data_IF_095957743160
#
_entry.id   IF_095957743160
#
_cell.length_a   1.000
_cell.length_b   1.000
_cell.length_c   1.000
_cell.angle_alpha   90.00
_cell.angle_beta   90.00
_cell.angle_gamma   90.00
#
_symmetry.space_group_name_H-M   'P 1'
#
loop_
_entity.id
_entity.type
_entity.pdbx_description
1 polymer ?
#
# COMPACT_ATOMS: atom_id res chain seq x y z
N UNK A 1 1.72 13.13 12.43
CA UNK A 1 1.72 13.45 10.79
C UNK A 1 2.19 12.22 10.02
N UNK A 2 1.79 12.10 8.75
CA UNK A 2 2.34 11.12 8.15
C UNK A 2 3.39 11.54 7.21
N UNK A 3 4.30 10.10 7.23
CA UNK A 3 4.94 10.15 6.78
C UNK A 3 5.29 8.34 6.18
N UNK A 4 6.79 8.32 5.29
CA UNK A 4 6.74 7.42 4.23
C UNK A 4 8.25 7.03 4.49
N UNK A 5 8.54 5.60 5.23
CA UNK A 5 9.89 5.57 5.59
C UNK A 5 10.61 4.24 4.53
N UNK A 6 11.23 4.27 3.71
CA UNK A 6 11.28 2.89 2.48
C UNK A 6 12.37 2.58 3.51
N UNK A 7 12.27 1.02 3.53
CA UNK A 7 13.11 -0.04 4.05
C UNK A 7 13.52 -1.24 3.64
N UNK A 8 14.63 -1.54 4.04
CA UNK A 8 15.12 -2.84 3.47
C UNK A 8 15.35 -3.88 4.56
N UNK A 9 15.52 -5.76 4.26
CA UNK A 9 15.23 -6.05 5.24
C UNK A 9 16.49 -6.33 6.34
N UNK A 10 17.41 -5.68 6.07
CA UNK A 10 17.96 -5.27 7.37
C UNK A 10 17.52 -4.46 8.56
N UNK A 11 16.30 -3.80 8.03
CA UNK A 11 15.73 -3.20 8.71
C UNK A 11 14.33 -4.34 9.27
N UNK A 12 15.06 -5.07 10.61
CA UNK A 12 14.19 -6.36 11.07
C UNK A 12 13.09 -6.34 11.55
N UNK A 13 13.08 -5.02 12.05
CA UNK A 13 11.86 -4.70 12.93
C UNK A 13 10.61 -4.29 12.07
N UNK A 14 10.85 -3.23 11.35
CA UNK A 14 10.27 -2.85 10.49
C UNK A 14 9.00 -3.57 9.35
N UNK A 15 10.18 -4.24 8.80
CA UNK A 15 10.36 -5.70 8.04
C UNK A 15 9.35 -6.74 8.56
N UNK A 16 9.81 -7.03 9.52
CA UNK A 16 8.79 -8.62 10.08
C UNK A 16 7.16 -7.42 10.27
N UNK A 17 6.89 -6.20 10.88
CA UNK A 17 5.79 -5.72 11.17
C UNK A 17 4.91 -5.20 9.60
N UNK A 18 5.99 -5.26 8.34
CA UNK A 18 5.02 -5.01 7.16
C UNK A 18 4.63 -5.98 6.51
N UNK A 19 5.82 -7.33 7.03
CA UNK A 19 5.21 -8.61 6.20
C UNK A 19 4.14 -9.46 6.86
N UNK A 20 4.02 -9.23 8.58
CA UNK A 20 3.04 -9.48 9.68
C UNK A 20 1.44 -8.85 9.04
N UNK A 21 1.76 -7.76 8.70
CA UNK A 21 0.41 -7.24 8.22
C UNK A 21 -0.26 -7.30 6.90
N UNK A 22 1.01 -7.93 6.12
CA UNK A 22 0.59 -8.33 4.92
C UNK A 22 0.12 -9.70 4.92
N UNK A 23 0.56 -10.58 5.38
CA UNK A 23 -0.05 -11.87 5.95
C UNK A 23 -1.72 -11.93 6.12
N UNK A 24 -1.65 -10.76 7.66
CA UNK A 24 -3.04 -10.72 8.20
C UNK A 24 -3.85 -10.00 6.98
N UNK A 25 -3.72 -9.10 6.38
CA UNK A 25 -4.51 -8.38 5.41
C UNK A 25 -5.24 -8.84 4.15
N UNK A 26 -4.12 -9.77 3.43
CA UNK A 26 -4.32 -10.44 2.13
C UNK A 26 -4.05 -11.69 1.95
N UNK A 27 -5.27 -12.42 1.32
CA UNK A 27 -4.74 -13.92 1.07
C UNK A 27 -3.17 -14.13 0.55
N UNK A 28 -3.19 -15.36 0.47
CA UNK A 28 -1.80 -15.62 0.08
C UNK A 28 -1.47 -15.88 -1.82
N UNK A 29 -2.65 -15.68 -2.37
CA UNK A 29 -2.52 -15.37 -3.82
C UNK A 29 -2.73 -14.29 -4.28
N UNK A 30 -3.14 -13.06 -3.31
CA UNK A 30 -3.04 -11.44 -3.78
C UNK A 30 -1.12 -10.99 -3.58
N UNK A 31 -0.72 -11.83 -3.28
CA UNK A 31 0.58 -11.27 -2.86
C UNK A 31 1.61 -12.40 -3.44
N UNK A 32 2.65 -11.86 -3.80
CA UNK A 32 4.05 -12.65 -4.05
C UNK A 32 4.44 -13.64 -3.15
N UNK A 33 5.47 -14.24 -3.85
CA UNK A 33 5.94 -15.58 -2.60
C UNK A 33 7.16 -14.23 -1.64
N UNK A 34 7.18 -14.69 -0.48
CA UNK A 34 7.49 -13.84 0.46
C UNK A 34 9.59 -13.40 0.31
N UNK A 35 10.05 -14.47 0.06
CA UNK A 35 11.19 -14.60 -0.49
C UNK A 35 11.65 -13.38 -1.99
N UNK A 36 10.08 -13.80 -2.86
CA UNK A 36 10.71 -12.99 -3.90
C UNK A 36 10.30 -11.74 -3.62
N UNK A 37 9.22 -10.96 -2.52
CA UNK A 37 9.51 -9.69 -1.93
C UNK A 37 10.51 -9.10 -1.23
N UNK A 38 11.41 -9.84 -0.49
CA UNK A 38 12.40 -9.67 0.09
C UNK A 38 13.46 -9.30 -0.99
N UNK A 39 13.97 -10.07 -1.99
CA UNK A 39 14.70 -9.49 -2.94
C UNK A 39 14.19 -8.60 -3.66
N UNK A 40 13.03 -8.28 -4.43
CA UNK A 40 12.17 -6.68 -4.41
C UNK A 40 12.80 -5.75 -3.08
N UNK A 41 12.74 -5.64 -2.07
CA UNK A 41 12.93 -4.66 -1.60
C UNK A 41 13.84 -4.21 -1.43
N UNK A 42 15.31 -5.15 -1.49
CA UNK A 42 16.55 -5.32 -1.30
C UNK A 42 17.48 -4.64 -2.54
N UNK A 43 16.70 -4.91 -3.75
CA UNK A 43 17.62 -4.99 -4.91
C UNK A 43 16.87 -4.13 -6.00
N UNK A 44 15.94 -3.94 -6.39
CA UNK A 44 14.90 -3.60 -7.12
C UNK A 44 15.14 -1.74 -7.04
N UNK A 45 15.74 -0.86 -8.00
CA UNK A 45 15.75 0.51 -7.80
C UNK A 45 14.21 0.95 -8.05
N UNK A 46 13.07 0.42 -8.30
CA UNK A 46 11.71 0.91 -8.79
C UNK A 46 11.11 0.47 -7.81
N UNK A 47 11.46 -0.08 -7.03
CA UNK A 47 10.46 -0.85 -5.84
C UNK A 47 10.48 -0.07 -4.71
N UNK A 48 9.35 0.31 -4.47
CA UNK A 48 9.53 0.97 -2.83
C UNK A 48 8.50 0.38 -1.96
N UNK A 49 9.32 -0.37 -1.01
CA UNK A 49 8.62 -0.82 0.11
C UNK A 49 8.52 0.06 1.54
N UNK A 50 7.95 0.99 1.71
CA UNK A 50 7.65 1.53 2.82
C UNK A 50 6.57 1.63 4.10
N UNK A 51 7.12 1.79 5.22
CA UNK A 51 6.40 1.85 6.51
C UNK A 51 5.61 2.97 7.00
N UNK A 52 4.75 3.41 6.78
CA UNK A 52 3.40 4.17 7.06
C UNK A 52 3.94 4.83 8.52
N UNK A 53 4.25 6.16 9.15
CA UNK A 53 4.60 6.40 10.05
C UNK A 53 3.42 7.72 10.41
N UNK A 54 2.88 7.72 11.44
CA UNK A 54 2.35 9.31 12.15
C UNK A 54 3.15 9.29 13.23
N UNK A 55 3.68 10.23 13.26
CA UNK A 55 5.02 10.46 14.04
C UNK A 55 5.82 9.69 14.38
N UNK A 56 6.24 9.16 15.42
CA UNK A 56 6.99 7.90 15.61
C UNK A 56 6.37 6.28 15.40
N UNK A 57 5.24 6.62 15.12
CA UNK A 57 4.07 5.20 15.56
C UNK A 57 3.89 4.62 14.27
N UNK A 58 4.21 3.04 13.99
CA UNK A 58 4.04 2.57 12.83
C UNK A 58 3.04 2.29 12.56
N UNK A 59 2.27 2.23 11.64
CA UNK A 59 0.46 2.51 11.51
C UNK A 59 -0.06 1.43 10.23
N UNK A 60 0.89 1.22 9.45
CA UNK A 60 0.59 0.55 8.10
C UNK A 60 1.41 0.37 7.02
N UNK A 61 1.41 -0.01 6.40
CA UNK A 61 2.17 -0.25 5.18
C UNK A 61 1.85 0.60 3.62
N UNK A 62 2.94 0.69 2.18
CA UNK A 62 2.31 0.56 1.21
C UNK A 62 3.70 0.31 0.19
N UNK A 63 3.48 -0.25 -1.16
CA UNK A 63 4.40 -0.77 -1.30
C UNK A 63 3.98 -0.55 -3.19
N UNK A 64 4.49 0.44 -3.16
CA UNK A 64 4.20 0.62 -5.13
C UNK A 64 5.53 0.66 -5.85
N UNK A 65 5.48 0.91 -7.32
CA UNK A 65 6.59 1.19 -8.37
C UNK A 65 6.30 2.00 -8.98
N UNK A 66 7.76 2.91 -9.29
CA UNK A 66 7.63 3.75 -10.08
C UNK A 66 8.57 3.26 -11.52
N UNK A 67 7.34 4.02 -12.72
CA UNK A 67 7.18 2.95 -14.16
C UNK A 67 7.58 4.48 -14.82
N UNK A 68 8.00 5.30 -14.09
CA UNK A 68 8.35 6.45 -15.31
C UNK A 68 6.76 7.56 -15.36
N UNK A 69 5.96 6.75 -16.19
CA UNK A 69 4.60 7.65 -16.57
C UNK A 69 3.78 7.60 -15.41
N UNK A 70 3.95 6.57 -14.21
CA UNK A 70 3.12 6.48 -13.97
C UNK A 70 3.39 5.52 -12.30
N UNK A 71 2.77 5.90 -11.25
CA UNK A 71 3.20 5.17 -10.00
C UNK A 71 2.21 3.88 -9.83
N UNK A 72 2.70 2.85 -9.40
CA UNK A 72 1.94 1.74 -9.13
C UNK A 72 1.76 0.94 -7.60
N UNK A 73 0.70 1.30 -7.12
CA UNK A 73 0.24 1.06 -5.89
C UNK A 73 0.19 -0.71 -5.82
N UNK A 74 1.28 -1.96 -5.07
CA UNK A 74 0.87 -3.00 -5.15
C UNK A 74 -0.42 -3.68 -3.99
N UNK A 75 0.19 -2.63 -2.34
CA UNK A 75 -0.19 -3.35 -1.38
C UNK A 75 -0.43 -1.87 -1.10
N UNK A 76 -1.58 -1.37 0.31
CA UNK A 76 -1.60 -1.16 0.98
C UNK A 76 -2.63 -1.38 2.12
N UNK A 77 -1.77 -1.81 3.66
CA UNK A 77 -2.86 -1.69 4.46
C UNK A 77 -2.69 -0.95 5.90
N UNK A 78 -3.35 -0.69 6.37
CA UNK A 78 -3.38 0.04 7.95
C UNK A 78 -3.66 -0.92 8.45
N UNK A 79 -2.83 -0.94 10.06
CA UNK A 79 -2.99 -1.93 11.24
C UNK A 79 -4.69 -1.72 12.24
N UNK A 80 -5.17 -3.44 11.70
CA UNK A 80 -6.64 -3.13 12.29
C UNK A 80 -7.04 -2.25 13.43
N UNK A 81 -5.72 -2.82 14.37
CA UNK A 81 -5.97 -2.17 15.78
C UNK A 81 -6.38 -0.70 15.68
N UNK A 82 -5.85 -0.07 14.25
CA UNK A 82 -6.05 1.64 14.30
C UNK A 82 -7.04 1.93 13.59
N UNK A 83 -7.75 1.05 12.96
CA UNK A 83 -8.61 1.19 11.88
C UNK A 83 -9.87 2.90 12.17
N UNK A 84 -10.52 3.18 13.23
CA UNK A 84 -10.96 4.56 12.81
C UNK A 84 -10.42 5.79 13.33
N UNK A 85 -8.94 5.78 13.09
CA UNK A 85 -7.82 6.97 12.96
C UNK A 85 -8.28 7.65 11.98
N UNK A 86 -8.71 7.44 11.03
CA UNK A 86 -8.44 8.16 9.53
C UNK A 86 -7.16 7.89 8.79
N UNK A 87 -6.97 6.91 8.97
CA UNK A 87 -5.48 6.30 8.16
C UNK A 87 -5.33 6.09 6.62
N UNK A 88 -6.34 5.54 6.30
CA UNK A 88 -6.07 5.47 4.94
C UNK A 88 -6.57 6.62 4.24
N UNK A 89 -6.91 7.54 4.62
CA UNK A 89 -7.29 8.88 3.80
C UNK A 89 -6.38 10.09 3.96
N UNK A 90 -5.69 10.07 5.51
CA UNK A 90 -4.46 10.58 5.80
C UNK A 90 -3.42 10.17 4.78
N UNK A 91 -2.96 8.74 4.56
CA UNK A 91 -2.49 8.30 3.69
C UNK A 91 -2.42 8.63 2.55
N UNK A 92 -3.51 8.73 1.71
CA UNK A 92 -3.90 8.79 0.19
C UNK A 92 -3.33 10.10 -0.12
N UNK A 93 -4.04 11.07 0.96
CA UNK A 93 -3.52 12.83 0.78
C UNK A 93 -2.10 12.76 1.02
N UNK A 94 -1.46 12.12 1.52
CA UNK A 94 0.42 12.38 1.97
C UNK A 94 0.68 11.65 0.11
N UNK A 95 0.32 10.66 0.17
CA UNK A 95 0.80 9.77 -1.08
C UNK A 95 0.33 10.83 -2.45
N UNK A 96 -0.59 11.50 -2.50
CA UNK A 96 -0.72 12.39 -3.85
C UNK A 96 -0.42 13.29 -3.93
N UNK A 97 -0.04 14.17 -2.89
CA UNK A 97 1.01 14.98 -2.35
C UNK A 97 2.38 14.49 -2.84
N UNK A 98 2.62 13.79 -2.26
CA UNK A 98 4.18 13.37 -2.44
C UNK A 98 4.76 12.71 -3.97
N UNK A 99 3.67 12.13 -4.57
CA UNK A 99 4.03 11.22 -5.96
C UNK A 99 3.43 12.49 -6.64
N UNK A 100 4.17 13.02 -7.86
CA UNK A 100 4.20 13.76 -9.05
C UNK A 100 3.55 13.47 -10.05
N UNK A 101 2.88 12.27 -10.51
CA UNK A 101 2.36 11.67 -11.70
C UNK A 101 1.25 10.52 -11.10
N UNK A 102 0.74 10.06 -12.05
CA UNK A 102 -0.53 9.49 -11.69
C UNK A 102 -0.51 8.25 -10.97
N UNK A 103 -1.60 7.95 -10.20
CA UNK A 103 -1.13 6.71 -9.30
C UNK A 103 -2.49 5.56 -9.80
N UNK A 104 -1.78 4.25 -9.64
CA UNK A 104 -2.58 3.70 -10.37
C UNK A 104 -2.67 2.32 -9.58
N UNK A 105 -3.67 2.03 -9.25
CA UNK A 105 -3.66 0.40 -8.15
C UNK A 105 -5.20 -0.85 -8.67
N UNK A 106 -4.68 -1.58 -8.51
CA UNK A 106 -5.84 -2.81 -8.65
C UNK A 106 -6.83 -3.04 -7.49
N UNK A 107 -8.40 -3.09 -7.60
CA UNK A 107 -9.10 -3.28 -6.73
C UNK A 107 -10.32 -4.58 -7.46
N UNK A 108 -10.44 -5.92 -6.74
CA UNK A 108 -11.38 -6.40 -6.84
C UNK A 108 -12.50 -6.04 -7.09
N UNK A 109 -13.23 -7.43 -7.81
CA UNK A 109 -14.16 -7.19 -8.80
C UNK A 109 -15.55 -6.72 -7.31
N UNK A 110 -16.48 -5.77 -7.46
CA UNK A 110 -17.30 -5.46 -6.59
C UNK A 110 -18.68 -6.26 -6.59
N UNK A 111 -18.10 -7.41 -6.01
CA UNK A 111 -19.10 -8.64 -5.88
C UNK A 111 -19.55 -8.98 -4.27
N UNK A 112 -18.67 -8.62 -3.52
CA UNK A 112 -18.43 -8.62 -2.06
C UNK A 112 -18.47 -7.61 -1.87
N UNK A 113 -19.15 -7.53 -0.07
CA UNK A 113 -19.48 -5.89 0.40
C UNK A 113 -18.19 -5.21 0.69
N UNK A 114 -17.49 -5.97 1.26
CA UNK A 114 -15.91 -5.43 1.75
C UNK A 114 -15.20 -4.91 0.23
N UNK A 115 -15.34 -5.37 -1.07
CA UNK A 115 -14.89 -5.08 -2.40
C UNK A 115 -15.79 -3.92 -2.59
N UNK A 116 -16.93 -3.58 -2.35
CA UNK A 116 -17.24 -2.41 -2.93
C UNK A 116 -17.09 -1.10 -1.80
N UNK A 117 -16.54 -1.33 -0.52
CA UNK A 117 -16.34 -0.82 0.45
C UNK A 117 -15.25 0.33 0.01
N UNK A 118 -14.31 -0.83 -0.72
CA UNK A 118 -12.89 -0.47 -0.94
C UNK A 118 -13.09 0.40 -2.06
N UNK A 119 -13.68 0.18 -3.15
CA UNK A 119 -13.79 1.20 -4.30
C UNK A 119 -14.63 2.34 -3.80
N UNK A 120 -15.52 2.65 -3.04
CA UNK A 120 -16.71 3.41 -2.43
C UNK A 120 -15.16 4.74 -1.65
N UNK A 121 -14.06 3.77 -1.01
CA UNK A 121 -13.36 4.34 0.09
C UNK A 121 -12.45 4.99 -1.04
N UNK A 122 -11.70 4.52 -1.91
CA UNK A 122 -10.97 5.29 -3.24
C UNK A 122 -11.49 6.56 -3.96
N UNK A 123 -12.84 5.95 -4.32
CA UNK A 123 -13.63 6.83 -5.14
C UNK A 123 -13.83 8.35 -4.75
N UNK A 124 -14.00 8.31 -2.97
CA UNK A 124 -14.06 9.52 -2.37
C UNK A 124 -12.48 10.02 -2.19
N UNK A 125 -11.69 9.32 -2.42
CA UNK A 125 -10.56 10.25 -2.67
C UNK A 125 -9.83 10.64 -3.89
N UNK A 126 -11.00 10.39 -4.71
CA UNK A 126 -10.61 11.12 -5.93
C UNK A 126 -10.48 9.86 -6.87
N UNK A 127 -9.82 9.42 -6.69
CA UNK A 127 -9.72 7.97 -7.91
C UNK A 127 -10.92 7.79 -8.67
N UNK A 128 -10.44 7.41 -10.03
CA UNK A 128 -11.43 6.77 -11.14
C UNK A 128 -11.28 5.46 -11.17
N UNK A 129 -12.60 4.74 -11.29
CA UNK A 129 -12.86 3.21 -11.31
C UNK A 129 -12.70 3.23 -13.18
N UNK A 130 -12.16 2.11 -13.59
CA UNK A 130 -11.41 1.95 -15.01
C UNK A 130 -11.92 0.38 -15.06
N UNK A 131 -13.49 0.28 -15.84
CA UNK A 131 -13.60 -0.82 -15.80
C UNK A 131 -13.25 -1.35 -17.24
N UNK A 132 -11.53 -2.11 -17.41
CA UNK A 132 -10.98 -2.42 -18.69
C UNK A 132 -10.45 -3.58 -18.53
N UNK A 133 -11.26 -4.45 -19.28
CA UNK A 133 -10.43 -6.07 -19.06
C UNK A 133 -9.38 -5.95 -20.20
N UNK A 134 -8.26 -6.39 -19.10
CA UNK A 134 -6.74 -6.77 -19.77
C UNK A 134 -6.63 -7.88 -20.72
#
# INVERSE_FOLDING_TARGET
MIRFQTISTSDVQHYQFMENLLIAAFPPEEYRELKELREYTDRTGNFYNNIIFDNETPVGFITYWDFNDFYYVEHFAIDPTLRNGGYGKKTLDYLCKELDRPIVLEVEMPVEEMAKRRINFYQRQGFVLWEKEY
#
